data_IF_072357061280
#
_entry.id   IF_072357061280
#
_cell.length_a   1.000
_cell.length_b   1.000
_cell.length_c   1.000
_cell.angle_alpha   90.00
_cell.angle_beta   90.00
_cell.angle_gamma   90.00
#
_symmetry.space_group_name_H-M   'P 1'
#
loop_
_entity.id
_entity.type
_entity.pdbx_description
1 polymer ?
#
# COMPACT_ATOMS: atom_id res chain seq x y z
N UNK A 1 25.73 9.57 -5.13
CA UNK A 1 25.41 10.18 -6.23
C UNK A 1 24.23 9.09 -6.25
N UNK A 2 23.35 8.88 -6.34
CA UNK A 2 22.34 7.84 -6.73
C UNK A 2 22.24 7.76 -8.52
N UNK A 3 22.13 6.51 -8.97
CA UNK A 3 22.01 6.44 -10.15
C UNK A 3 21.09 6.36 -10.80
N UNK A 4 20.70 6.75 -12.11
CA UNK A 4 19.00 6.64 -12.50
C UNK A 4 18.54 5.46 -12.25
N UNK A 5 17.31 4.94 -11.55
CA UNK A 5 17.43 3.90 -11.27
C UNK A 5 16.35 3.35 -12.16
N UNK A 6 16.09 2.65 -13.07
CA UNK A 6 15.06 1.89 -13.80
C UNK A 6 13.62 1.29 -13.25
N UNK A 7 12.87 1.27 -13.73
CA UNK A 7 11.89 0.36 -13.09
C UNK A 7 11.80 -1.42 -13.17
N UNK A 8 12.50 -1.40 -14.42
CA UNK A 8 12.97 -2.57 -14.99
C UNK A 8 14.35 -3.44 -13.85
N UNK A 9 14.12 -2.65 -12.79
CA UNK A 9 15.37 -2.71 -11.49
C UNK A 9 14.96 -3.15 -10.59
N UNK A 10 13.72 -3.04 -10.60
CA UNK A 10 12.61 -3.91 -9.38
C UNK A 10 12.54 -5.50 -9.53
N UNK A 11 12.78 -5.80 -8.48
CA UNK A 11 12.92 -7.18 -8.09
C UNK A 11 11.23 -7.63 -7.16
N UNK A 12 10.95 -6.70 -6.65
CA UNK A 12 9.91 -6.71 -6.27
C UNK A 12 9.17 -5.85 -4.82
N UNK A 13 7.47 -5.82 -4.99
CA UNK A 13 7.14 -4.63 -4.10
C UNK A 13 6.63 -5.09 -3.07
N UNK A 14 6.49 -4.43 -1.46
CA UNK A 14 5.64 -4.70 -0.63
C UNK A 14 4.85 -3.61 -0.35
N UNK A 15 3.74 -3.95 0.24
CA UNK A 15 3.05 -2.75 0.81
C UNK A 15 2.38 -3.66 2.01
N UNK A 16 2.23 -3.07 3.15
CA UNK A 16 2.07 -2.90 4.59
C UNK A 16 1.44 -1.94 5.30
N UNK A 17 0.74 -1.99 6.23
CA UNK A 17 0.37 -1.27 7.36
C UNK A 17 1.26 -1.33 8.44
N UNK A 18 1.23 -0.21 9.27
CA UNK A 18 1.98 -0.34 10.96
C UNK A 18 1.22 0.27 12.18
N UNK A 19 1.96 -0.70 12.93
CA UNK A 19 1.44 -0.81 14.63
C UNK A 19 1.18 0.95 15.23
N UNK A 20 1.41 1.72 14.85
CA UNK A 20 0.75 3.23 14.69
C UNK A 20 0.00 3.90 13.47
N UNK A 21 -0.96 3.94 13.66
CA UNK A 21 -1.49 3.53 12.02
C UNK A 21 -0.82 4.58 11.01
N UNK A 22 -0.16 3.25 9.75
CA UNK A 22 0.61 3.78 8.85
C UNK A 22 0.75 2.64 7.66
N UNK A 23 0.91 3.39 6.86
CA UNK A 23 1.43 2.90 5.57
C UNK A 23 3.01 2.42 5.49
N UNK A 24 3.08 1.68 4.42
CA UNK A 24 4.73 1.40 4.41
C UNK A 24 4.38 0.66 2.37
N UNK A 25 5.57 1.57 1.35
CA UNK A 25 6.09 0.72 0.52
C UNK A 25 6.83 0.44 0.33
N UNK A 26 7.50 -1.12 0.29
CA UNK A 26 9.00 -1.17 0.00
C UNK A 26 9.30 -1.50 -1.23
N UNK A 27 10.22 -1.18 -2.11
CA UNK A 27 10.25 -1.50 -3.19
C UNK A 27 11.72 -2.03 -3.52
N UNK A 28 12.47 -3.16 -3.43
CA UNK A 28 13.51 -4.15 -3.43
C UNK A 28 13.97 -4.26 -4.96
N UNK A 29 15.00 -3.77 -5.35
CA UNK A 29 16.14 -3.57 -6.58
C UNK A 29 16.78 -4.55 -6.44
N UNK A 30 17.16 -5.30 -7.82
CA UNK A 30 17.64 -6.13 -8.38
C UNK A 30 19.59 -5.89 -7.75
N UNK A 31 20.06 -4.20 -7.86
CA UNK A 31 20.99 -4.00 -7.37
C UNK A 31 21.67 -3.18 -6.25
N UNK A 32 22.09 -3.02 -5.07
CA UNK A 32 22.65 -1.83 -4.18
C UNK A 32 22.34 -0.64 -4.75
N UNK A 33 21.53 -0.15 -4.04
CA UNK A 33 21.40 1.43 -3.95
C UNK A 33 22.60 2.27 -3.34
N UNK A 34 22.26 1.60 -2.24
CA UNK A 34 23.65 2.50 -1.01
C UNK A 34 24.33 1.43 -0.14
N UNK A 35 25.85 1.64 0.25
CA UNK A 35 25.91 0.60 1.39
C UNK A 35 25.63 1.13 2.61
N UNK A 36 25.25 2.23 2.80
CA UNK A 36 24.39 3.17 3.75
C UNK A 36 23.57 3.00 4.13
N UNK A 37 22.82 2.83 5.20
CA UNK A 37 21.05 3.43 5.50
C UNK A 37 21.23 5.27 4.74
N UNK A 38 20.62 5.70 4.18
CA UNK A 38 19.84 7.05 3.68
C UNK A 38 18.91 7.39 3.73
N UNK A 39 18.56 8.65 3.98
CA UNK A 39 17.40 8.89 4.53
C UNK A 39 17.53 10.15 3.28
N UNK A 40 16.55 9.84 2.51
CA UNK A 40 16.43 10.54 1.42
C UNK A 40 15.28 11.80 1.19
N UNK A 41 14.13 11.61 2.40
CA UNK A 41 13.29 12.48 2.90
C UNK A 41 12.85 12.20 4.28
N UNK A 42 12.81 13.25 4.84
CA UNK A 42 12.01 13.23 6.53
C UNK A 42 10.74 14.78 6.84
N UNK A 43 9.58 13.78 6.74
CA UNK A 43 8.66 15.13 7.32
C UNK A 43 8.08 14.82 8.63
N UNK A 44 8.29 14.95 9.70
CA UNK A 44 8.07 14.41 10.82
C UNK A 44 7.19 15.92 12.25
N UNK A 45 5.92 15.80 11.80
CA UNK A 45 5.32 16.61 13.18
C UNK A 45 5.47 16.16 14.72
N UNK A 46 5.03 15.02 14.68
CA UNK A 46 4.60 13.99 15.75
C UNK A 46 5.00 12.44 15.34
N UNK A 47 5.04 11.02 16.02
CA UNK A 47 4.73 10.19 16.15
C UNK A 47 3.81 9.49 15.68
N UNK A 48 3.14 10.21 15.16
CA UNK A 48 1.44 9.95 14.36
C UNK A 48 1.58 10.57 13.23
N UNK A 49 2.88 11.46 12.94
CA UNK A 49 2.13 12.37 11.74
C UNK A 49 3.88 12.42 11.01
N UNK A 50 3.71 11.65 10.01
CA UNK A 50 5.59 11.49 9.57
C UNK A 50 5.16 10.64 7.73
N UNK A 51 6.12 11.24 7.33
CA UNK A 51 6.61 10.64 6.11
C UNK A 51 8.44 10.72 6.00
N UNK A 52 8.81 9.20 5.69
CA UNK A 52 10.09 9.25 5.49
C UNK A 52 10.30 8.37 4.58
N UNK A 53 11.22 8.88 3.58
CA UNK A 53 11.78 8.00 2.77
C UNK A 53 13.17 7.30 2.85
N UNK A 54 13.58 6.57 2.83
CA UNK A 54 15.11 5.80 3.17
C UNK A 54 15.82 4.97 1.76
N UNK A 55 16.57 4.97 1.68
CA UNK A 55 17.36 3.96 1.41
C UNK A 55 18.64 3.15 1.98
N UNK A 56 18.17 1.95 2.19
CA UNK A 56 18.85 0.91 2.91
C UNK A 56 18.99 -0.50 2.02
N UNK A 57 20.47 -0.38 2.07
CA UNK A 57 20.96 -1.60 0.86
C UNK A 57 20.02 -1.36 -0.35
N UNK A 58 19.14 -2.32 -0.97
CA UNK A 58 18.75 -2.65 -2.08
C UNK A 58 17.35 -2.21 -2.20
N UNK A 59 17.22 -1.74 -1.30
CA UNK A 59 15.51 -1.22 -0.75
C UNK A 59 15.26 0.50 -0.76
N UNK A 60 14.29 0.52 -1.23
CA UNK A 60 13.84 1.81 -0.97
C UNK A 60 12.44 2.09 -0.29
N UNK A 61 12.29 2.31 1.36
CA UNK A 61 11.63 2.16 1.77
C UNK A 61 10.73 3.84 2.05
N UNK A 62 9.49 3.81 1.55
CA UNK A 62 8.51 5.30 1.80
C UNK A 62 7.23 4.41 2.62
N UNK A 63 7.27 5.49 4.35
CA UNK A 63 6.05 4.95 4.94
C UNK A 63 5.95 6.46 5.45
N UNK A 64 4.59 6.08 6.17
CA UNK A 64 4.05 7.36 6.75
C UNK A 64 3.24 6.91 7.08
N UNK A 65 2.11 8.27 7.98
CA UNK A 65 1.14 7.72 8.96
C UNK A 65 0.09 7.27 8.04
N UNK A 66 -1.48 7.03 8.63
CA UNK A 66 -2.45 6.41 8.12
C UNK A 66 -3.19 7.47 7.21
N UNK A 67 -2.60 9.06 7.26
CA UNK A 67 -3.53 9.95 6.45
C UNK A 67 -2.29 10.40 4.97
N UNK A 68 -1.08 9.56 4.56
CA UNK A 68 0.03 9.99 3.74
C UNK A 68 -0.30 9.04 2.68
N UNK A 69 -0.87 8.02 2.62
CA UNK A 69 -0.89 6.82 1.60
C UNK A 69 -0.90 7.10 0.04
N UNK A 70 -1.18 8.36 -0.16
CA UNK A 70 -1.23 9.63 -1.65
C UNK A 70 0.41 10.25 -1.56
N UNK A 71 0.68 10.31 -0.85
CA UNK A 71 2.15 11.33 -0.33
C UNK A 71 3.18 9.81 -1.13
N UNK A 72 3.00 8.55 -0.02
CA UNK A 72 3.77 7.77 -0.15
C UNK A 72 3.98 7.15 -2.02
N UNK A 73 2.99 7.50 -2.78
CA UNK A 73 2.99 6.97 -3.98
C UNK A 73 3.94 8.30 -4.92
N UNK A 74 3.39 9.58 -4.35
CA UNK A 74 4.25 10.66 -4.85
C UNK A 74 5.45 10.76 -4.92
N UNK A 75 5.68 10.58 -3.46
CA UNK A 75 7.39 10.23 -3.54
C UNK A 75 7.76 9.40 -3.99
N UNK A 76 7.31 8.23 -3.96
CA UNK A 76 8.15 7.10 -5.33
C UNK A 76 7.90 7.52 -6.58
N UNK A 77 7.02 7.86 -7.24
CA UNK A 77 7.16 8.22 -8.43
C UNK A 77 8.28 9.26 -8.71
N UNK A 78 8.21 10.53 -7.60
CA UNK A 78 9.30 11.77 -8.11
C UNK A 78 10.78 10.81 -7.78
N UNK A 79 11.18 10.04 -7.20
CA UNK A 79 12.21 9.24 -7.22
C UNK A 79 12.53 8.61 -8.09
N UNK A 80 11.81 8.04 -9.21
CA UNK A 80 12.21 7.08 -10.02
C UNK A 80 12.10 8.15 -11.38
N UNK A 81 11.33 9.26 -11.20
CA UNK A 81 11.41 10.74 -12.13
C UNK A 81 10.29 9.73 -12.96
N UNK A 82 9.50 9.08 -12.41
CA UNK A 82 7.72 9.44 -13.37
C UNK A 82 7.03 10.24 -12.67
N UNK A 83 6.42 10.94 -14.36
CA UNK A 83 5.41 11.55 -13.92
C UNK A 83 4.28 11.29 -13.22
N UNK A 84 3.85 12.34 -12.38
CA UNK A 84 2.83 12.16 -11.79
C UNK A 84 1.12 12.43 -12.33
N UNK A 85 1.06 12.14 -13.94
CA UNK A 85 -0.04 12.00 -14.25
C UNK A 85 -0.25 11.24 -14.60
N UNK A 86 0.66 9.68 -14.27
CA UNK A 86 0.27 8.12 -13.98
C UNK A 86 -1.28 8.06 -12.64
N UNK A 87 -1.10 9.09 -12.28
CA UNK A 87 -2.70 8.99 -10.93
C UNK A 87 -3.72 9.63 -11.52
N UNK A 88 -3.80 8.94 -12.04
CA UNK A 88 -5.27 9.57 -12.73
C UNK A 88 -6.49 10.21 -11.65
N UNK A 89 -7.41 10.71 -11.77
CA UNK A 89 -8.61 11.19 -10.93
C UNK A 89 -9.27 9.79 -10.36
N UNK A 90 -9.24 8.71 -10.75
CA UNK A 90 -10.01 7.98 -10.34
C UNK A 90 -9.01 6.89 -9.48
N UNK A 91 -7.74 6.66 -10.05
CA UNK A 91 -6.62 6.37 -9.12
C UNK A 91 -6.76 7.26 -7.41
N UNK A 92 -6.56 8.49 -7.82
CA UNK A 92 -6.47 9.09 -6.89
C UNK A 92 -7.08 9.17 -5.58
N UNK A 93 -8.55 9.15 -6.47
CA UNK A 93 -10.06 8.88 -5.32
C UNK A 93 -10.41 7.62 -4.71
N UNK A 94 -9.46 6.23 -5.36
CA UNK A 94 -9.49 5.00 -4.81
C UNK A 94 -8.46 5.14 -3.65
N UNK A 95 -7.30 5.45 -3.49
CA UNK A 95 -6.10 5.35 -2.82
C UNK A 95 -6.72 6.59 -1.99
N UNK A 96 -7.48 7.65 -1.95
CA UNK A 96 -7.89 8.81 -1.16
C UNK A 96 -8.94 7.65 -0.02
N UNK A 97 -9.22 6.85 -0.48
CA UNK A 97 -10.72 5.61 -0.13
C UNK A 97 -9.86 5.14 0.89
N UNK A 98 -9.32 4.24 -0.02
CA UNK A 98 -8.46 3.14 1.04
C UNK A 98 -8.15 4.02 2.13
N UNK A 99 -7.46 4.95 2.06
CA UNK A 99 -6.49 5.85 3.17
C UNK A 99 -7.92 6.02 4.36
N UNK A 100 -8.38 6.66 3.88
CA UNK A 100 -9.81 6.68 4.93
C UNK A 100 -10.33 5.24 5.74
N UNK A 101 -10.34 4.50 4.54
CA UNK A 101 -11.21 3.13 5.48
C UNK A 101 -10.40 2.57 6.08
N UNK A 102 -8.98 2.67 6.10
CA UNK A 102 -7.97 1.78 7.07
C UNK A 102 -7.91 2.62 8.20
N UNK A 103 -8.15 4.37 8.06
CA UNK A 103 -7.89 4.74 9.05
C UNK A 103 -9.24 5.03 9.91
N UNK A 104 -10.17 4.48 9.19
CA UNK A 104 -11.18 4.33 10.27
C UNK A 104 -11.52 3.29 11.15
N UNK A 105 -10.80 2.09 10.37
CA UNK A 105 -11.07 0.55 10.83
C UNK A 105 -9.89 0.64 12.23
N UNK A 106 -8.49 1.58 12.00
CA UNK A 106 -7.80 2.02 13.23
C UNK A 106 -8.66 2.50 14.52
N UNK A 107 -7.94 1.34 15.66
CA UNK A 107 -8.94 1.58 17.00
C UNK A 107 -8.27 1.68 18.38
N UNK A 108 -6.50 1.75 18.01
CA UNK A 108 -5.51 1.42 18.88
C UNK A 108 -5.19 0.80 19.44
N UNK A 109 -6.23 -1.12 18.81
CA UNK A 109 -5.73 -2.25 19.23
C UNK A 109 -5.65 -2.95 17.58
N UNK A 110 -6.41 -2.46 16.67
CA UNK A 110 -6.57 -3.69 15.36
C UNK A 110 -5.32 -3.42 14.31
N UNK A 111 -4.52 -2.24 14.16
CA UNK A 111 -3.16 -2.06 14.02
C UNK A 111 -2.08 -2.72 14.41
N UNK A 112 -2.76 -2.99 15.75
CA UNK A 112 -1.20 -3.78 16.25
C UNK A 112 -1.34 -5.39 15.89
N UNK A 113 -2.57 -5.78 15.35
CA UNK A 113 -2.79 -7.26 14.76
C UNK A 113 -2.96 -7.62 13.37
N UNK A 114 -3.53 -6.27 13.30
CA UNK A 114 -4.12 -6.89 11.55
C UNK A 114 -3.93 -5.86 10.67
N UNK A 115 -4.08 -5.63 9.49
CA UNK A 115 -3.43 -4.79 8.98
C UNK A 115 -3.57 -4.97 7.18
N UNK A 116 -3.22 -4.52 6.11
CA UNK A 116 -3.54 -4.32 4.74
C UNK A 116 -1.83 -4.93 4.63
N UNK A 117 -1.96 -5.89 3.80
CA UNK A 117 -0.52 -6.86 3.05
C UNK A 117 -0.64 -6.99 2.10
N UNK A 118 0.43 -6.73 0.89
CA UNK A 118 0.25 -7.07 -0.36
C UNK A 118 2.24 -7.17 -0.59
N UNK A 119 1.95 -7.61 -1.99
CA UNK A 119 3.19 -8.24 -2.44
C UNK A 119 3.00 -7.80 -4.14
N UNK A 120 4.09 -7.49 -5.18
CA UNK A 120 3.93 -7.53 -6.64
C UNK A 120 5.54 -8.41 -6.72
N UNK A 121 5.29 -9.44 -7.57
CA UNK A 121 6.41 -9.90 -7.90
C UNK A 121 7.47 -9.41 -9.26
N UNK A 122 8.21 -9.80 -9.70
CA UNK A 122 8.79 -9.20 -10.96
C UNK A 122 8.32 -9.51 -12.30
N UNK A 123 7.07 -10.69 -12.43
CA UNK A 123 6.41 -10.65 -13.52
C UNK A 123 4.87 -10.04 -13.57
N UNK A 124 4.51 -9.17 -12.29
CA UNK A 124 3.65 -8.14 -11.65
C UNK A 124 2.52 -9.34 -11.31
N UNK A 125 2.35 -10.30 -11.05
CA UNK A 125 1.63 -10.77 -10.21
C UNK A 125 1.02 -10.06 -8.71
N UNK A 126 0.39 -9.78 -8.02
CA UNK A 126 0.08 -8.96 -7.17
C UNK A 126 -0.85 -9.74 -6.68
N UNK A 127 -0.60 -10.00 -4.75
CA UNK A 127 -1.06 -10.42 -3.73
C UNK A 127 -1.64 -9.45 -3.30
N UNK A 128 -3.01 -9.24 -2.25
CA UNK A 128 -2.59 -8.29 -1.40
C UNK A 128 -4.16 -8.94 -0.87
N UNK A 129 -3.93 -9.16 0.58
CA UNK A 129 -4.54 -9.34 1.54
C UNK A 129 -5.13 -8.20 2.58
N UNK A 130 -6.32 -8.16 2.80
CA UNK A 130 -6.94 -7.52 3.80
C UNK A 130 -7.66 -7.96 5.07
N UNK A 131 -6.87 -7.55 5.97
CA UNK A 131 -7.61 -8.24 7.27
C UNK A 131 -8.83 -7.54 7.73
N UNK A 132 -10.00 -8.16 8.19
CA UNK A 132 -11.28 -7.90 8.74
C UNK A 132 -11.62 -7.92 9.71
N UNK A 133 -10.46 -8.97 10.44
CA UNK A 133 -10.99 -9.51 11.79
C UNK A 133 -11.03 -8.18 12.71
N UNK A 134 -12.19 -8.44 13.89
CA UNK A 134 -12.60 -7.40 14.76
C UNK A 134 -13.00 -6.25 14.24
N UNK A 135 -13.45 -5.99 12.77
CA UNK A 135 -14.18 -4.94 12.25
C UNK A 135 -15.44 -5.38 11.46
N UNK A 136 -16.39 -4.34 11.70
CA UNK A 136 -18.12 -4.71 11.74
C UNK A 136 -18.25 -5.24 9.90
N UNK A 137 -16.73 -5.68 9.46
CA UNK A 137 -17.17 -6.06 8.11
C UNK A 137 -16.79 -8.04 7.80
N UNK A 138 -16.46 -8.07 9.76
CA UNK A 138 -15.44 -9.31 9.52
C UNK A 138 -16.20 -10.60 9.10
N UNK A 139 -17.78 -10.52 9.42
CA UNK A 139 -18.52 -11.73 9.64
C UNK A 139 -19.45 -11.54 8.44
N UNK A 140 -19.01 -10.35 7.61
CA UNK A 140 -19.95 -10.08 6.44
C UNK A 140 -19.69 -11.45 5.21
N UNK A 141 -20.91 -11.52 4.27
CA UNK A 141 -20.46 -12.81 3.56
C UNK A 141 -20.02 -12.14 2.34
N UNK A 142 -18.98 -12.30 1.44
CA UNK A 142 -18.93 -11.72 0.26
C UNK A 142 -18.58 -13.36 -0.99
N UNK A 143 -19.78 -12.76 -1.94
CA UNK A 143 -19.52 -13.62 -2.77
C UNK A 143 -18.64 -13.96 -3.68
N UNK A 144 -17.34 -14.60 -3.57
CA UNK A 144 -16.44 -14.61 -4.97
C UNK A 144 -16.63 -14.13 -5.94
N UNK A 145 -15.74 -13.32 -6.69
CA UNK A 145 -16.27 -12.59 -8.18
C UNK A 145 -14.60 -12.14 -8.48
N UNK A 146 -14.27 -12.79 -10.11
CA UNK A 146 -12.95 -12.41 -10.37
C UNK A 146 -12.26 -12.85 -9.75
N UNK A 147 -10.79 -11.87 -9.19
CA UNK A 147 -9.08 -11.95 -8.59
C UNK A 147 -9.64 -12.19 -7.58
N UNK A 148 -10.85 -11.83 -6.63
CA UNK A 148 -11.41 -11.98 -5.02
C UNK A 148 -12.30 -12.77 -4.44
N UNK A 149 -11.42 -12.75 -3.47
CA UNK A 149 -11.79 -14.14 -2.20
C UNK A 149 -12.17 -13.45 -1.22
N UNK A 150 -13.10 -13.76 -0.17
CA UNK A 150 -13.54 -13.83 1.31
C UNK A 150 -12.62 -15.11 2.21
N UNK A 151 -11.96 -15.10 3.10
CA UNK A 151 -11.17 -16.51 3.58
C UNK A 151 -11.67 -15.99 5.03
N UNK A 152 -12.11 -16.52 5.83
CA UNK A 152 -12.58 -16.25 7.09
C UNK A 152 -12.64 -14.55 7.09
N UNK A 153 -12.29 -14.32 7.65
CA UNK A 153 -11.87 -12.65 8.12
C UNK A 153 -10.57 -11.68 7.07
N UNK A 154 -10.24 -12.56 6.23
CA UNK A 154 -9.35 -11.96 4.93
C UNK A 154 -10.10 -12.18 3.82
N UNK A 155 -9.95 -10.44 3.20
CA UNK A 155 -10.37 -10.28 1.75
C UNK A 155 -8.92 -10.53 1.29
N UNK A 156 -8.99 -11.44 0.18
CA UNK A 156 -7.70 -11.62 -1.08
C UNK A 156 -7.68 -11.21 -1.89
N UNK A 157 -7.17 -10.74 -2.75
CA UNK A 157 -6.85 -10.06 -3.81
C UNK A 157 -5.53 -10.60 -4.97
N UNK A 158 -5.98 -11.59 -5.77
CA UNK A 158 -4.68 -12.06 -6.76
C UNK A 158 -4.90 -12.26 -8.26
N UNK A 159 -4.24 -11.15 -8.47
CA UNK A 159 -4.39 -10.33 -9.88
C UNK A 159 -3.20 -10.22 -10.70
N UNK A 160 -2.92 -9.82 -11.76
CA UNK A 160 -2.09 -9.03 -12.89
C UNK A 160 -2.06 -7.38 -12.27
N UNK A 161 -0.97 -6.89 -12.11
CA UNK A 161 -0.68 -5.46 -11.98
C UNK A 161 -1.76 -4.03 -12.36
N UNK A 162 -2.22 -5.04 -13.86
CA UNK A 162 -2.86 -4.11 -14.75
C UNK A 162 -4.25 -4.42 -14.60
N UNK A 163 -4.84 -5.10 -13.72
CA UNK A 163 -5.90 -5.49 -12.83
C UNK A 163 -6.27 -5.28 -11.62
N UNK A 164 -5.42 -4.55 -10.84
CA UNK A 164 -5.17 -3.73 -9.28
C UNK A 164 -6.37 -3.07 -9.07
N UNK A 165 -6.00 -2.14 -9.89
CA UNK A 165 -7.49 -0.95 -9.40
C UNK A 165 -8.70 -1.58 -9.75
N UNK A 166 -9.30 -2.49 -10.82
CA UNK A 166 -10.63 -3.34 -10.67
C UNK A 166 -10.92 -3.80 -9.57
N UNK A 167 -9.56 -4.44 -9.23
CA UNK A 167 -10.21 -5.63 -8.24
C UNK A 167 -9.91 -4.92 -6.61
N UNK A 168 -9.20 -3.60 -6.65
CA UNK A 168 -9.51 -2.88 -5.43
C UNK A 168 -10.98 -2.32 -5.32
N UNK A 169 -11.66 -1.79 -6.35
CA UNK A 169 -12.61 -1.24 -6.60
C UNK A 169 -14.15 -1.99 -6.04
N UNK A 170 -13.52 -3.15 -6.74
CA UNK A 170 -14.68 -4.72 -5.89
C UNK A 170 -14.72 -4.43 -4.36
N UNK A 171 -13.56 -4.93 -3.71
CA UNK A 171 -13.38 -4.34 -2.33
C UNK A 171 -14.19 -3.39 -1.99
N UNK A 172 -13.63 -1.83 -2.35
CA UNK A 172 -14.61 -0.76 -1.81
C UNK A 172 -16.05 -0.40 -2.52
N UNK A 173 -16.65 -1.42 -3.43
CA UNK A 173 -18.30 -1.36 -3.56
C UNK A 173 -18.60 -2.32 -2.52
N UNK A 174 -18.18 -3.59 -2.29
CA UNK A 174 -18.55 -4.20 -1.40
C UNK A 174 -18.82 -3.80 -0.08
N UNK A 175 -17.90 -3.06 0.92
CA UNK A 175 -17.78 -2.39 1.92
C UNK A 175 -19.21 -1.63 1.53
N UNK A 176 -19.44 -0.64 0.70
CA UNK A 176 -20.19 0.64 0.50
C UNK A 176 -21.37 -0.40 0.51
N UNK A 177 -21.54 -1.06 0.06
CA UNK A 177 -22.34 -1.87 -0.15
C UNK A 177 -23.57 -2.53 1.10
N UNK A 178 -22.55 -3.08 2.09
CA UNK A 178 -22.97 -2.93 3.95
C UNK A 178 -23.26 -1.86 4.51
N UNK A 179 -23.16 -0.61 3.54
CA UNK A 179 -23.28 0.78 4.45
C UNK A 179 -24.73 1.30 4.48
N UNK A 180 -25.76 0.81 3.40
CA UNK A 180 -26.84 0.81 3.38
C UNK A 180 -27.95 0.16 3.66
#
# INVERSE_FOLDING_TARGET
MIKKIDIQQIDHVEFITYDNPGWGIIIFLKYLLSIERIIVRRNSISDSDFLIQVIDGNRLETKGSSTNLLELFIYILDFFKIPLNILDEELISLIVWFQKWYTNECDEYWEHLYGIKGEMNEKGDVFIQIDLDETIWGDEYFKPVLKCEKIDTKFIIKCKFSELVDNLIIFKNWIKSLQD
#
